data_IF_063942526776
#
_entry.id   IF_063942526776
#
_cell.length_a   1.000
_cell.length_b   1.000
_cell.length_c   1.000
_cell.angle_alpha   90.00
_cell.angle_beta   90.00
_cell.angle_gamma   90.00
#
_symmetry.space_group_name_H-M   'P 1'
#
loop_
_entity.id
_entity.type
_entity.pdbx_description
1 polymer ?
#
# COMPACT_ATOMS: atom_id res chain seq x y z
N UNK A 1 8.82 -20.71 -27.02
CA UNK A 1 7.69 -20.57 -27.12
C UNK A 1 7.16 -19.60 -26.54
N UNK A 2 6.19 -18.12 -27.18
CA UNK A 2 5.91 -17.38 -26.19
C UNK A 2 4.43 -17.94 -25.95
N UNK A 3 4.45 -18.86 -24.45
CA UNK A 3 2.46 -19.43 -23.72
C UNK A 3 1.97 -17.86 -23.34
N UNK A 4 0.95 -17.60 -24.05
CA UNK A 4 0.16 -16.62 -23.69
C UNK A 4 -0.33 -16.52 -21.83
N UNK A 5 -0.10 -15.85 -21.40
CA UNK A 5 -0.20 -16.23 -19.89
C UNK A 5 -1.91 -16.41 -19.04
N UNK A 6 -2.37 -16.23 -20.14
CA UNK A 6 -4.23 -16.06 -20.36
C UNK A 6 -4.46 -17.84 -20.39
N UNK A 7 -3.60 -18.33 -21.78
CA UNK A 7 -3.74 -19.80 -21.91
C UNK A 7 -3.52 -20.94 -20.73
N UNK A 8 -2.37 -20.55 -20.21
CA UNK A 8 -2.18 -21.14 -18.91
C UNK A 8 -3.08 -21.28 -17.68
N UNK A 9 -4.02 -19.74 -17.54
CA UNK A 9 -4.84 -19.95 -16.90
C UNK A 9 -6.21 -21.00 -17.51
N UNK A 10 -6.25 -20.81 -18.65
CA UNK A 10 -7.54 -22.04 -18.72
C UNK A 10 -7.13 -23.17 -18.80
N UNK A 11 -6.48 -23.28 -19.19
CA UNK A 11 -5.78 -24.63 -18.91
C UNK A 11 -6.17 -25.13 -17.25
N UNK A 12 -5.18 -24.02 -16.43
CA UNK A 12 -5.66 -24.65 -15.33
C UNK A 12 -7.38 -24.64 -14.92
N UNK A 13 -7.72 -24.01 -15.19
CA UNK A 13 -9.04 -23.82 -15.34
C UNK A 13 -9.94 -25.60 -15.27
N UNK A 14 -9.43 -25.56 -17.07
CA UNK A 14 -9.81 -26.70 -17.24
C UNK A 14 -9.67 -28.59 -16.29
N UNK A 15 -8.23 -28.24 -15.66
CA UNK A 15 -7.95 -29.19 -14.53
C UNK A 15 -8.50 -29.07 -13.57
N UNK A 16 -8.85 -27.69 -12.89
CA UNK A 16 -9.93 -27.27 -11.69
C UNK A 16 -11.08 -28.07 -12.02
N UNK A 17 -12.17 -27.70 -13.14
CA UNK A 17 -13.10 -28.45 -13.52
C UNK A 17 -13.14 -30.28 -13.71
N UNK A 18 -12.09 -30.54 -14.15
CA UNK A 18 -11.90 -31.75 -14.01
C UNK A 18 -11.66 -32.69 -12.60
N UNK A 19 -11.58 -31.58 -11.27
CA UNK A 19 -11.31 -32.22 -10.35
C UNK A 19 -10.20 -32.67 -9.31
N UNK A 20 -8.53 -31.97 -10.44
CA UNK A 20 -7.80 -32.17 -10.11
C UNK A 20 -6.75 -31.70 -8.84
N UNK A 21 -5.59 -31.89 -8.35
CA UNK A 21 -5.37 -31.17 -7.86
C UNK A 21 -4.32 -30.19 -8.49
N UNK A 22 -4.33 -28.85 -7.89
CA UNK A 22 -2.97 -27.75 -8.47
C UNK A 22 -1.93 -28.27 -8.87
N UNK A 23 -0.84 -29.38 -7.57
CA UNK A 23 -0.21 -29.36 -7.70
C UNK A 23 0.56 -30.47 -8.78
N UNK A 24 -0.48 -31.34 -9.44
CA UNK A 24 -1.09 -32.28 -10.73
C UNK A 24 -1.17 -31.18 -11.72
N UNK A 25 -1.91 -30.55 -11.69
CA UNK A 25 -2.21 -29.25 -12.61
C UNK A 25 -0.83 -28.30 -13.38
N UNK A 26 0.02 -27.92 -12.07
CA UNK A 26 1.29 -27.47 -12.57
C UNK A 26 2.47 -28.50 -13.40
N UNK A 27 2.39 -29.64 -12.56
CA UNK A 27 3.02 -31.09 -13.48
C UNK A 27 2.85 -30.84 -14.99
N UNK A 28 1.59 -31.64 -15.04
CA UNK A 28 0.99 -30.98 -16.19
C UNK A 28 1.42 -30.48 -17.05
N UNK A 29 0.80 -29.38 -16.63
CA UNK A 29 1.49 -28.03 -17.39
C UNK A 29 2.61 -27.90 -18.10
N UNK A 30 3.91 -28.38 -17.14
CA UNK A 30 5.22 -27.84 -17.14
C UNK A 30 5.48 -29.07 -17.98
N UNK A 31 4.86 -30.50 -18.19
CA UNK A 31 5.46 -31.55 -19.14
C UNK A 31 4.98 -31.14 -20.52
N UNK A 32 3.94 -30.46 -20.52
CA UNK A 32 3.78 -30.30 -21.74
C UNK A 32 4.67 -28.91 -22.80
N UNK A 33 4.81 -28.02 -22.14
CA UNK A 33 4.91 -26.57 -22.24
C UNK A 33 6.59 -26.14 -21.69
N UNK A 34 6.82 -27.18 -20.96
CA UNK A 34 8.31 -26.75 -20.41
C UNK A 34 8.52 -26.58 -19.08
N UNK A 35 10.01 -27.16 -18.75
CA UNK A 35 10.09 -27.03 -17.12
C UNK A 35 9.68 -25.15 -16.92
N UNK A 36 9.39 -25.28 -15.08
CA UNK A 36 9.12 -23.74 -15.52
C UNK A 36 7.73 -22.96 -15.82
N UNK A 37 7.45 -23.31 -16.10
CA UNK A 37 6.01 -22.80 -17.12
C UNK A 37 5.23 -22.50 -15.93
N UNK A 38 4.56 -23.34 -15.28
CA UNK A 38 3.92 -22.88 -14.00
C UNK A 38 4.31 -23.12 -12.59
N UNK A 39 4.79 -22.14 -11.61
CA UNK A 39 5.11 -22.76 -10.21
C UNK A 39 3.38 -23.50 -9.86
N UNK A 40 4.05 -24.17 -8.64
CA UNK A 40 2.87 -25.04 -7.99
C UNK A 40 2.18 -23.63 -7.19
N UNK A 41 2.64 -22.67 -6.71
CA UNK A 41 2.16 -21.48 -6.13
C UNK A 41 0.95 -20.83 -6.87
N UNK A 42 1.77 -20.55 -8.07
CA UNK A 42 1.10 -19.82 -9.45
C UNK A 42 -0.64 -20.56 -9.61
N UNK A 43 -0.96 -21.79 -9.57
CA UNK A 43 -1.64 -23.00 -9.96
C UNK A 43 -2.87 -23.39 -8.63
N UNK A 44 -2.08 -22.95 -7.24
CA UNK A 44 -2.69 -22.80 -6.09
C UNK A 44 -3.42 -21.89 -6.16
N UNK A 45 -2.85 -20.48 -6.18
CA UNK A 45 -3.55 -19.26 -6.19
C UNK A 45 -4.58 -19.48 -7.37
N UNK A 46 -4.82 -19.32 -9.04
CA UNK A 46 -5.74 -19.90 -9.51
C UNK A 46 -6.69 -20.67 -9.00
N UNK A 47 -6.61 -21.71 -8.75
CA UNK A 47 -7.22 -22.56 -7.66
C UNK A 47 -8.27 -22.09 -6.62
N UNK A 48 -7.77 -21.35 -6.24
CA UNK A 48 -8.27 -20.83 -4.71
C UNK A 48 -9.25 -19.58 -5.55
N UNK A 49 -9.34 -18.83 -6.56
CA UNK A 49 -10.03 -17.68 -6.92
C UNK A 49 -10.91 -18.72 -7.86
N UNK A 50 -10.74 -19.98 -8.50
CA UNK A 50 -12.02 -20.71 -9.27
C UNK A 50 -12.74 -21.13 -7.86
N UNK A 51 -12.27 -21.59 -6.45
CA UNK A 51 -13.13 -21.87 -5.36
C UNK A 51 -14.14 -20.98 -4.96
N UNK A 52 -13.56 -20.11 -5.23
CA UNK A 52 -14.51 -18.47 -4.74
C UNK A 52 -15.43 -18.13 -5.82
N UNK A 53 -15.20 -18.78 -6.85
CA UNK A 53 -16.50 -18.65 -8.15
C UNK A 53 -15.98 -17.49 -9.15
N UNK A 54 -14.68 -17.39 -8.78
CA UNK A 54 -13.69 -15.97 -9.86
C UNK A 54 -13.38 -16.69 -11.12
N UNK A 55 -14.22 -17.09 -11.94
CA UNK A 55 -13.74 -17.56 -13.51
C UNK A 55 -13.04 -16.45 -14.18
N UNK A 56 -12.79 -15.08 -14.26
CA UNK A 56 -12.30 -14.45 -14.92
C UNK A 56 -10.24 -14.22 -15.15
N UNK A 57 -10.46 -14.80 -16.28
CA UNK A 57 -9.00 -14.81 -16.17
C UNK A 57 -8.40 -13.88 -16.65
N UNK A 58 -9.03 -12.72 -16.88
CA UNK A 58 -8.14 -11.60 -17.34
C UNK A 58 -7.46 -10.84 -16.29
N UNK A 59 -6.55 -10.09 -16.65
CA UNK A 59 -5.95 -9.40 -15.12
C UNK A 59 -6.87 -8.06 -15.32
N UNK A 60 -7.54 -7.94 -13.71
CA UNK A 60 -7.85 -6.43 -13.34
C UNK A 60 -7.01 -5.51 -13.89
N UNK A 61 -8.02 -3.66 -14.15
CA UNK A 61 -7.00 -2.72 -14.54
C UNK A 61 -6.51 -2.78 -13.12
N UNK A 62 -5.19 -1.98 -13.67
CA UNK A 62 -4.11 -2.02 -12.20
C UNK A 62 -4.10 -0.52 -11.87
N UNK A 63 -4.71 -0.40 -10.81
CA UNK A 63 -4.86 0.43 -9.35
C UNK A 63 -3.86 1.40 -9.81
N UNK A 64 -3.73 2.38 -10.98
CA UNK A 64 -2.48 3.29 -10.52
C UNK A 64 -2.27 3.63 -9.19
N UNK A 65 -1.08 4.24 -9.25
CA UNK A 65 -0.84 5.39 -8.26
C UNK A 65 -1.07 6.37 -8.64
N UNK A 66 -2.22 6.95 -7.51
CA UNK A 66 -3.16 8.47 -8.22
C UNK A 66 -1.54 9.18 -8.44
N UNK A 67 -1.72 9.77 -9.26
CA UNK A 67 -1.26 11.08 -9.99
C UNK A 67 -1.62 12.04 -9.28
N UNK A 68 -0.87 12.93 -8.40
CA UNK A 68 -1.27 14.36 -7.94
C UNK A 68 -1.20 15.40 -8.75
N UNK A 69 -2.40 15.31 -9.36
CA UNK A 69 -2.40 16.58 -10.31
C UNK A 69 -2.18 17.97 -9.80
N UNK A 70 -1.81 18.33 -8.74
CA UNK A 70 -1.35 19.40 -7.96
C UNK A 70 0.02 19.56 -7.31
N UNK A 71 0.77 19.59 -8.44
CA UNK A 71 2.33 19.84 -8.67
C UNK A 71 2.12 21.40 -8.18
N UNK A 72 1.25 22.28 -9.08
CA UNK A 72 1.36 23.81 -8.97
C UNK A 72 0.50 23.86 -7.37
N UNK A 73 -0.01 23.14 -6.94
CA UNK A 73 -0.65 23.56 -5.51
C UNK A 73 0.27 23.39 -4.57
N UNK A 74 1.19 22.50 -4.59
CA UNK A 74 2.44 22.52 -3.26
C UNK A 74 2.93 23.73 -3.20
N UNK A 75 2.63 24.32 -1.99
CA UNK A 75 3.11 25.97 -1.08
C UNK A 75 4.65 25.52 -1.42
N UNK A 76 5.29 26.52 -1.79
CA UNK A 76 6.94 27.08 -1.68
C UNK A 76 7.33 26.53 0.25
N UNK A 77 7.27 25.16 0.12
CA UNK A 77 7.79 25.29 1.51
C UNK A 77 9.26 24.86 2.06
N UNK A 78 9.79 26.14 3.04
CA UNK A 78 10.81 25.56 3.64
C UNK A 78 11.08 24.14 3.92
N UNK A 79 12.53 23.97 4.05
CA UNK A 79 13.30 22.76 4.23
C UNK A 79 12.45 22.24 6.09
N UNK A 80 12.54 23.32 6.81
CA UNK A 80 11.59 23.04 8.10
C UNK A 80 10.37 22.80 8.23
N UNK A 81 9.20 23.46 7.30
CA UNK A 81 8.14 23.13 6.95
C UNK A 81 7.70 21.79 6.86
N UNK A 82 8.61 20.53 6.24
CA UNK A 82 8.23 19.22 5.82
C UNK A 82 7.77 18.46 7.27
N UNK A 83 8.86 19.10 8.33
CA UNK A 83 9.15 18.30 9.54
C UNK A 83 7.96 18.98 10.46
N UNK A 84 7.08 20.30 10.15
CA UNK A 84 6.31 20.57 10.92
C UNK A 84 4.87 20.07 10.32
N UNK A 85 5.10 19.77 8.78
CA UNK A 85 3.45 19.18 8.51
C UNK A 85 3.52 18.13 8.56
N UNK A 86 4.70 16.67 8.85
CA UNK A 86 4.70 15.79 9.11
C UNK A 86 4.34 15.26 10.35
N UNK A 87 4.83 16.26 11.22
CA UNK A 87 4.43 15.97 13.29
C UNK A 87 3.24 16.90 13.03
N UNK A 88 2.37 17.59 12.00
CA UNK A 88 0.52 18.04 12.65
C UNK A 88 0.16 16.73 11.80
N UNK A 89 0.26 15.98 10.30
CA UNK A 89 0.09 15.17 10.03
C UNK A 89 -0.61 13.70 10.55
N UNK A 90 0.44 13.41 11.47
CA UNK A 90 0.57 12.71 12.48
C UNK A 90 -0.39 12.63 13.28
N UNK A 91 -0.46 14.15 14.31
CA UNK A 91 -1.24 14.50 15.32
C UNK A 91 -2.72 15.01 14.98
N UNK A 92 -2.71 14.82 13.74
CA UNK A 92 -4.55 14.71 12.87
C UNK A 92 -4.64 13.87 12.48
N UNK A 93 -3.69 12.79 12.53
CA UNK A 93 -4.61 11.27 12.05
C UNK A 93 -5.86 10.85 12.54
N UNK A 94 -6.55 10.33 11.88
CA UNK A 94 -7.95 10.12 12.10
C UNK A 94 -8.87 11.56 12.56
N UNK A 95 -8.91 12.54 12.51
CA UNK A 95 -9.44 13.38 13.01
C UNK A 95 -10.32 14.51 11.56
N UNK A 96 -11.27 14.28 11.94
CA UNK A 96 -12.24 14.90 10.80
C UNK A 96 -12.93 16.21 11.23
N UNK A 97 -12.16 17.26 10.48
CA UNK A 97 -12.53 18.68 10.91
C UNK A 97 -13.85 19.11 10.66
N UNK A 98 -14.90 19.79 10.99
CA UNK A 98 -16.16 20.11 10.80
C UNK A 98 -16.23 21.55 10.20
N UNK A 99 -15.26 22.28 10.40
CA UNK A 99 -15.36 23.41 10.03
C UNK A 99 -13.41 24.08 10.19
N UNK A 100 -13.64 25.48 9.75
CA UNK A 100 -12.19 25.47 9.06
C UNK A 100 -11.50 26.06 10.54
N UNK A 101 -12.39 26.83 11.59
CA UNK A 101 -12.50 27.14 12.92
C UNK A 101 -11.36 26.25 13.46
N UNK A 102 -12.60 24.79 13.51
CA UNK A 102 -11.87 23.44 14.29
C UNK A 102 -10.45 23.44 13.57
N UNK A 103 -10.38 23.41 12.71
CA UNK A 103 -8.82 23.16 11.73
C UNK A 103 -7.65 24.32 12.56
N UNK A 104 -8.44 25.27 12.60
CA UNK A 104 -7.04 26.67 13.20
C UNK A 104 -7.25 26.24 14.47
N UNK A 105 -7.88 26.22 15.47
CA UNK A 105 -7.68 25.93 16.69
C UNK A 105 -6.91 24.91 17.17
N UNK A 106 -6.95 23.53 16.40
CA UNK A 106 -6.37 22.57 16.04
C UNK A 106 -5.00 22.96 15.78
N UNK A 107 -4.81 23.59 15.02
CA UNK A 107 -3.02 23.80 14.63
C UNK A 107 -2.63 24.50 15.73
N UNK A 108 -2.83 26.09 16.10
CA UNK A 108 -2.40 26.35 17.64
C UNK A 108 -2.11 25.72 18.18
N UNK A 109 -2.78 25.04 18.88
CA UNK A 109 -2.68 23.57 19.74
C UNK A 109 -1.27 22.96 19.61
N UNK A 110 -1.40 22.38 18.69
CA UNK A 110 -0.08 21.57 18.12
C UNK A 110 0.94 22.49 18.26
N UNK A 111 0.91 23.53 17.87
CA UNK A 111 1.78 24.35 18.03
C UNK A 111 2.73 24.69 19.20
N UNK A 112 1.89 25.07 19.76
CA UNK A 112 1.57 25.75 21.37
C UNK A 112 2.44 24.32 22.15
N UNK A 113 1.97 22.83 21.99
CA UNK A 113 2.44 22.05 22.35
C UNK A 113 4.04 21.48 22.13
N UNK A 114 4.35 22.09 21.33
CA UNK A 114 5.68 21.92 20.51
C UNK A 114 7.00 22.59 20.99
N UNK A 115 6.08 23.72 20.93
CA UNK A 115 6.84 24.92 21.76
C UNK A 115 6.87 24.78 23.43
N UNK A 116 6.00 24.31 24.03
CA UNK A 116 5.72 24.06 25.47
C UNK A 116 7.04 23.21 25.49
N UNK A 117 7.47 21.75 24.63
CA UNK A 117 8.18 20.66 24.84
C UNK A 117 9.56 21.00 24.59
N UNK A 118 9.58 22.19 23.72
CA UNK A 118 11.20 23.03 23.55
C UNK A 118 11.64 23.44 24.61
N UNK A 119 10.91 24.29 25.01
CA UNK A 119 11.11 25.33 26.43
C UNK A 119 11.45 24.44 27.59
N UNK A 120 10.90 23.27 27.79
CA UNK A 120 11.13 22.13 28.75
C UNK A 120 12.52 21.41 28.57
N UNK A 121 12.54 21.14 27.42
CA UNK A 121 14.35 20.58 26.88
C UNK A 121 14.93 21.66 26.90
N UNK A 122 14.87 23.05 26.80
CA UNK A 122 16.15 23.74 26.79
C UNK A 122 16.37 24.17 28.13
N UNK A 123 15.44 23.70 29.06
CA UNK A 123 15.44 24.51 30.88
C UNK A 123 15.98 23.23 31.62
N UNK A 124 16.06 21.33 30.67
CA UNK A 124 16.51 20.91 31.84
C UNK A 124 17.91 20.97 31.36
N UNK A 125 18.07 21.26 30.02
CA UNK A 125 19.74 21.41 29.36
C UNK A 125 20.61 22.34 30.10
N UNK A 126 19.72 23.43 30.23
CA UNK A 126 20.16 24.39 30.99
C UNK A 126 21.03 24.56 32.45
N UNK A 127 19.41 23.54 33.18
CA UNK A 127 19.85 23.00 34.47
C UNK A 127 21.22 22.29 34.64
N UNK A 128 21.15 21.40 33.71
CA UNK A 128 22.12 19.90 33.22
C UNK A 128 23.91 20.63 33.30
N UNK A 129 23.45 22.00 32.54
CA UNK A 129 25.18 22.71 32.22
C UNK A 129 25.19 23.61 33.31
N UNK A 130 24.56 23.97 34.72
CA UNK A 130 24.64 24.20 35.70
C UNK A 130 25.09 23.44 36.92
N UNK A 131 25.11 22.30 36.59
CA UNK A 131 26.19 21.36 37.68
C UNK A 131 27.54 20.89 36.99
#
# INVERSE_FOLDING_TARGET
>A
MDTSKEKIRHILQFFFDKGENASQAAENVNSVYGPDTVTANHAQFWFRRFRSGNFDVKDAPRSGRPIVENVDKIPDLAPSDYHLFLSMANDFAGEKFVSREACENRFYRCIFDLNRIILTILNKAFNFMQK
#
